data_IF_438487146345
#
_entry.id   IF_438487146345
#
_cell.length_a   1.000
_cell.length_b   1.000
_cell.length_c   1.000
_cell.angle_alpha   90.00
_cell.angle_beta   90.00
_cell.angle_gamma   90.00
#
_symmetry.space_group_name_H-M   'P 1'
#
loop_
_entity.id
_entity.type
_entity.pdbx_description
1 polymer ?
#
# COMPACT_ATOMS: atom_id res chain seq x y z
N UNK A 1 -30.67 7.17 8.96
CA UNK A 1 -28.97 6.99 8.71
C UNK A 1 -28.31 8.20 9.28
N UNK A 2 -27.02 7.83 9.88
CA UNK A 2 -26.14 9.42 10.70
C UNK A 2 -25.27 9.40 9.53
N UNK A 3 -25.42 10.87 9.41
CA UNK A 3 -24.55 11.15 8.47
C UNK A 3 -23.45 12.27 9.20
N UNK A 4 -22.10 12.22 8.45
CA UNK A 4 -20.86 12.81 9.52
C UNK A 4 -20.29 14.04 8.55
N UNK A 5 -19.42 14.78 8.24
CA UNK A 5 -18.92 15.79 7.50
C UNK A 5 -17.78 16.15 8.05
N UNK A 6 -16.64 16.55 6.95
CA UNK A 6 -15.75 17.06 6.70
C UNK A 6 -15.65 18.19 8.43
N UNK A 7 -16.75 18.85 8.05
CA UNK A 7 -17.02 20.34 8.80
C UNK A 7 -17.79 20.48 10.02
N UNK A 8 -18.13 19.30 10.73
CA UNK A 8 -18.33 18.98 12.33
C UNK A 8 -18.21 17.89 12.63
N UNK A 9 -17.08 18.06 13.51
CA UNK A 9 -16.72 16.70 14.76
C UNK A 9 -18.13 16.05 15.43
N UNK A 10 -18.62 15.00 15.30
CA UNK A 10 -19.46 14.15 15.95
C UNK A 10 -19.55 14.29 17.59
N UNK A 11 -20.60 14.27 18.59
CA UNK A 11 -20.47 14.06 19.72
C UNK A 11 -20.48 12.91 20.02
N UNK A 12 -19.31 12.63 20.08
CA UNK A 12 -19.07 10.88 20.32
C UNK A 12 -17.49 11.04 21.37
N UNK A 13 -17.44 9.96 21.92
CA UNK A 13 -16.69 9.14 22.90
C UNK A 13 -15.60 8.73 22.28
N UNK A 14 -14.73 9.54 21.39
CA UNK A 14 -13.63 8.79 20.46
C UNK A 14 -12.26 8.56 21.78
N UNK A 15 -11.75 7.54 21.15
CA UNK A 15 -10.69 6.59 21.83
C UNK A 15 -9.31 7.33 20.48
N UNK A 16 -8.27 7.28 21.13
CA UNK A 16 -6.71 6.95 20.71
C UNK A 16 -6.44 5.64 20.09
N UNK A 17 -6.40 5.57 18.54
CA UNK A 17 -5.77 4.26 18.46
C UNK A 17 -4.34 4.20 17.77
N UNK A 18 -3.39 3.51 17.57
CA UNK A 18 -2.09 3.71 16.76
C UNK A 18 -2.41 2.62 15.62
N UNK A 19 -2.35 3.28 14.03
CA UNK A 19 -2.21 2.39 12.83
C UNK A 19 -1.34 1.38 13.02
N UNK A 20 -1.43 0.32 13.30
CA UNK A 20 -0.35 -0.88 12.80
C UNK A 20 0.52 -0.86 12.09
N UNK A 21 2.13 -0.81 12.42
CA UNK A 21 3.49 -0.57 10.89
C UNK A 21 2.68 -2.18 10.26
N UNK A 22 2.73 -2.43 8.98
CA UNK A 22 2.53 -3.21 8.33
C UNK A 22 3.64 -2.86 7.24
N UNK A 23 4.30 -3.52 6.63
CA UNK A 23 5.22 -3.39 5.52
C UNK A 23 4.36 -4.01 4.30
N UNK A 24 4.29 -3.54 3.31
CA UNK A 24 3.79 -3.53 1.77
C UNK A 24 4.81 -4.02 0.87
N UNK A 25 4.45 -4.86 -0.24
CA UNK A 25 5.74 -4.93 -1.34
C UNK A 25 5.23 -3.68 -2.47
N UNK A 26 6.03 -3.56 -2.86
CA UNK A 26 6.02 -2.36 -3.98
C UNK A 26 7.20 -2.23 -5.01
N UNK A 27 6.56 -1.83 -6.06
CA UNK A 27 7.23 -1.66 -7.28
C UNK A 27 6.82 -0.36 -8.31
N UNK A 28 8.46 0.82 -7.95
CA UNK A 28 8.11 1.99 -8.89
C UNK A 28 8.15 1.70 -10.46
N UNK A 29 6.94 2.25 -11.20
CA UNK A 29 7.81 1.73 -12.56
C UNK A 29 7.14 3.24 -13.09
N UNK A 30 8.01 3.45 -14.27
CA UNK A 30 9.02 4.50 -15.55
C UNK A 30 7.96 4.55 -16.42
N UNK A 31 7.04 3.78 -16.60
CA UNK A 31 5.91 4.04 -17.65
C UNK A 31 5.16 3.87 -17.62
N UNK A 32 3.63 4.06 -18.54
CA UNK A 32 2.10 4.19 -17.87
C UNK A 32 1.87 2.89 -18.30
N UNK A 33 1.16 2.29 -17.26
CA UNK A 33 0.87 0.93 -16.86
C UNK A 33 -0.84 1.04 -16.27
N UNK A 34 -0.87 -0.23 -16.48
CA UNK A 34 -2.54 -0.52 -15.72
C UNK A 34 -2.82 -1.87 -15.11
N UNK A 35 -3.77 -1.60 -13.66
CA UNK A 35 -3.43 -3.11 -12.80
C UNK A 35 -5.27 -3.12 -13.13
N UNK A 36 -5.54 -4.57 -12.94
CA UNK A 36 -6.73 -4.74 -12.30
C UNK A 36 -7.22 -4.92 -10.98
N UNK A 37 -7.84 -4.05 -10.52
CA UNK A 37 -7.80 -3.94 -8.91
C UNK A 37 -9.39 -4.41 -9.01
N UNK A 38 -10.00 -4.53 -7.40
CA UNK A 38 -10.72 -5.33 -6.96
C UNK A 38 -12.21 -4.20 -7.50
N UNK A 39 -11.36 -2.65 -7.43
CA UNK A 39 -13.03 -2.27 -8.13
C UNK A 39 -13.19 -1.74 -9.96
N UNK A 40 -11.96 -2.66 -9.95
CA UNK A 40 -11.71 -2.46 -11.96
C UNK A 40 -10.43 -2.04 -12.30
N UNK A 41 -10.36 -1.74 -13.30
CA UNK A 41 -9.43 -0.92 -14.02
C UNK A 41 -8.50 0.33 -13.50
N UNK A 42 -7.66 0.05 -13.29
CA UNK A 42 -6.80 1.71 -12.52
C UNK A 42 -5.94 1.70 -13.52
N UNK A 43 -5.49 2.78 -13.85
CA UNK A 43 -4.35 3.14 -14.61
C UNK A 43 -3.53 4.10 -13.68
N UNK A 44 -2.02 3.66 -13.92
CA UNK A 44 -0.90 4.65 -13.58
C UNK A 44 -0.17 5.49 -14.55
N UNK A 45 0.60 6.01 -13.95
CA UNK A 45 1.71 6.92 -15.22
C UNK A 45 3.06 6.98 -14.47
N UNK A 46 4.07 6.98 -15.25
CA UNK A 46 5.33 7.14 -15.40
C UNK A 46 5.98 7.73 -14.01
N UNK A 47 6.35 6.72 -13.13
CA UNK A 47 6.68 7.18 -11.44
C UNK A 47 5.72 7.04 -10.82
N UNK A 48 4.76 5.97 -11.00
CA UNK A 48 3.54 5.74 -9.74
C UNK A 48 4.21 4.31 -9.38
N UNK A 49 3.95 4.01 -8.20
CA UNK A 49 4.32 2.69 -7.74
C UNK A 49 2.78 1.74 -8.00
N UNK A 50 3.09 0.54 -8.26
CA UNK A 50 2.45 -1.16 -7.80
C UNK A 50 2.54 -1.18 -6.59
N UNK A 51 1.82 -1.39 -6.26
CA UNK A 51 1.36 -1.84 -5.01
C UNK A 51 1.12 -3.17 -4.63
N UNK A 52 0.87 -3.73 -3.39
CA UNK A 52 0.60 -5.19 -2.60
C UNK A 52 0.31 -5.25 -1.62
N UNK A 53 -1.18 -5.14 -1.72
CA UNK A 53 -1.99 -4.58 -0.30
C UNK A 53 -2.03 -5.74 0.50
N UNK A 54 -2.34 -5.71 1.81
CA UNK A 54 -2.49 -6.49 2.70
C UNK A 54 -2.81 -8.71 2.58
N UNK A 55 -3.95 -7.93 1.70
CA UNK A 55 -4.68 -9.30 1.39
C UNK A 55 -4.04 -9.82 0.10
N UNK A 56 -3.21 -9.14 -0.87
CA UNK A 56 -2.18 -9.23 -1.86
C UNK A 56 -3.28 -8.77 -3.12
N UNK A 57 -3.85 -7.85 -3.21
CA UNK A 57 -4.87 -7.09 -4.04
C UNK A 57 -3.53 -6.25 -4.44
N UNK A 58 -3.77 -5.60 -5.86
CA UNK A 58 -2.81 -4.90 -6.50
C UNK A 58 -3.66 -3.79 -6.78
N UNK A 59 -2.54 -2.77 -6.67
CA UNK A 59 -3.34 -0.79 -7.29
C UNK A 59 -2.41 -0.02 -7.12
N UNK A 60 -2.79 0.85 -7.92
CA UNK A 60 -1.88 1.95 -8.36
C UNK A 60 -1.93 3.21 -7.25
N UNK A 61 -0.53 3.43 -6.49
CA UNK A 61 -0.36 4.60 -5.95
C UNK A 61 0.42 5.97 -6.38
N UNK A 62 -0.14 6.75 -6.83
CA UNK A 62 0.57 8.20 -6.90
C UNK A 62 1.99 8.54 -6.62
N UNK A 63 2.67 8.46 -6.98
CA UNK A 63 4.10 9.06 -6.50
C UNK A 63 3.92 10.36 -5.18
N UNK A 64 3.13 10.78 -5.12
CA UNK A 64 3.02 12.05 -4.44
C UNK A 64 2.67 11.53 -2.94
N UNK A 65 1.45 10.53 -3.04
CA UNK A 65 0.77 10.06 -2.30
C UNK A 65 1.66 9.07 -1.68
N UNK A 66 2.73 8.13 -2.40
CA UNK A 66 3.52 7.35 -1.95
C UNK A 66 4.48 7.75 -1.10
N UNK A 67 5.32 9.18 -1.36
CA UNK A 67 6.26 9.19 -0.68
C UNK A 67 5.91 10.54 0.86
N UNK A 68 4.56 10.66 0.91
CA UNK A 68 3.80 11.13 2.07
C UNK A 68 2.98 9.72 2.74
N UNK A 69 3.34 8.85 2.68
CA UNK A 69 2.39 8.13 3.41
C UNK A 69 3.55 6.64 3.62
N UNK A 70 4.51 6.51 2.69
CA UNK A 70 5.24 5.35 2.99
C UNK A 70 7.02 5.61 2.89
N UNK A 71 7.44 5.01 3.35
CA UNK A 71 8.98 5.40 3.53
C UNK A 71 10.08 3.76 2.74
N UNK A 72 10.58 4.15 2.26
CA UNK A 72 11.20 2.58 1.34
C UNK A 72 12.47 1.77 2.82
N UNK A 73 12.37 0.25 3.09
CA UNK A 73 13.07 -0.11 4.13
C UNK A 73 13.95 -0.69 2.93
N UNK A 74 15.17 -0.45 3.17
CA UNK A 74 16.56 -1.61 2.94
C UNK A 74 16.13 -3.12 3.25
N UNK A 75 16.14 -3.50 2.49
CA UNK A 75 15.88 -4.99 2.38
C UNK A 75 17.13 -6.15 3.05
N UNK A 76 17.00 -6.15 4.32
CA UNK A 76 17.66 -6.65 5.19
C UNK A 76 16.78 -8.17 4.93
N UNK A 77 17.45 -9.24 3.71
CA UNK A 77 16.98 -10.46 4.06
C UNK A 77 16.01 -11.01 4.42
N UNK A 78 14.92 -11.10 3.72
CA UNK A 78 14.20 -12.04 3.77
C UNK A 78 14.22 -13.63 3.33
N UNK A 79 15.18 -13.41 2.35
CA UNK A 79 16.10 -14.70 1.60
C UNK A 79 17.31 -15.34 2.55
N UNK A 80 16.68 -16.41 3.58
CA UNK A 80 17.73 -17.02 4.80
C UNK A 80 17.04 -17.53 5.44
N UNK A 81 16.59 -19.09 4.47
CA UNK A 81 16.85 -20.60 5.29
C UNK A 81 16.38 -21.66 3.76
N UNK A 82 17.61 -22.23 3.36
CA UNK A 82 17.53 -23.38 3.04
C UNK A 82 16.75 -23.97 2.18
N UNK A 83 17.52 -24.56 1.13
CA UNK A 83 17.60 -26.31 0.38
C UNK A 83 19.18 -26.45 -0.17
N UNK A 84 19.29 -27.01 1.47
CA UNK A 84 20.55 -28.09 1.24
C UNK A 84 19.50 -29.18 1.16
N UNK A 85 19.74 -30.16 -0.02
CA UNK A 85 19.28 -31.34 -0.17
C UNK A 85 20.29 -31.92 -1.22
N UNK A 86 21.04 -32.76 -0.61
CA UNK A 86 22.34 -34.01 -1.36
C UNK A 86 21.42 -34.57 -2.53
N UNK A 87 22.64 -34.36 -3.31
CA UNK A 87 23.36 -35.72 -3.63
C UNK A 87 24.31 -35.03 -4.52
#
# INVERSE_FOLDING_TARGET
>A
MLLFTQKQLPDLAFKTAVKKPIPIQCAQIMEPFEVETIEGTMKGKAGDWLMVGVTGELYVCDNAIFNKSYELKNQESLLGKGRSNDK
#
